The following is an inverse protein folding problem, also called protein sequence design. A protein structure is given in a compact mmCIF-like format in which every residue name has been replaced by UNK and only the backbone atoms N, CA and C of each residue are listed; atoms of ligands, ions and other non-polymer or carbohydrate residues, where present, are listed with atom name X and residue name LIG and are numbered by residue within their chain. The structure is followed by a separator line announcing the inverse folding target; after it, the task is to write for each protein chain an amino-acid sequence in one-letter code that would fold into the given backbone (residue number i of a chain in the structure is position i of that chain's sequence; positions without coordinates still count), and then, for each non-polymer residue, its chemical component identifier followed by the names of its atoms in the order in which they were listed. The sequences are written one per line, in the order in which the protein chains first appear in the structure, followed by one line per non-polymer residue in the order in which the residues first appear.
data_IF_766093343199
#
_entry.id   IF_766093343199
#
_cell.length_a   1.000
_cell.length_b   1.000
_cell.length_c   1.000
_cell.angle_alpha   90.00
_cell.angle_beta   90.00
_cell.angle_gamma   90.00
#
_symmetry.space_group_name_H-M   'P 1'
#
loop_
_entity.id
_entity.type
_entity.pdbx_description
1 polymer ?
#
# COMPACT_ATOMS: atom_id res chain seq x y z
N UNK A 1 -37.95 -15.24 17.47
CA UNK A 1 -37.13 -14.20 17.12
C UNK A 1 -35.79 -14.26 17.16
N UNK A 2 -35.29 -14.31 16.26
CA UNK A 2 -33.42 -14.21 16.27
C UNK A 2 -33.21 -13.95 14.69
N UNK A 3 -33.26 -12.48 14.30
CA UNK A 3 -32.61 -12.39 12.57
C UNK A 3 -31.32 -12.49 12.40
N UNK A 4 -31.06 -13.46 11.71
CA UNK A 4 -29.92 -13.79 10.78
C UNK A 4 -29.16 -12.48 10.26
N UNK A 5 -28.84 -11.66 11.00
CA UNK A 5 -28.14 -10.60 9.80
C UNK A 5 -26.64 -11.40 8.96
N UNK A 6 -26.77 -11.65 7.41
CA UNK A 6 -25.55 -11.57 6.49
C UNK A 6 -24.86 -10.67 6.69
N UNK A 7 -23.11 -10.92 6.68
CA UNK A 7 -22.45 -9.71 6.30
C UNK A 7 -22.78 -9.18 4.91
N UNK A 8 -22.55 -7.93 4.85
CA UNK A 8 -22.52 -7.29 3.67
C UNK A 8 -21.40 -7.45 2.78
N UNK A 9 -21.93 -8.24 1.92
CA UNK A 9 -20.81 -8.54 0.35
C UNK A 9 -19.98 -7.73 0.19
N UNK A 10 -18.63 -7.93 0.81
CA UNK A 10 -17.83 -7.89 0.36
C UNK A 10 -17.41 -6.91 -1.50
N UNK A 11 -18.12 -6.42 -1.72
CA UNK A 11 -18.14 -5.79 -3.05
C UNK A 11 -16.41 -5.72 -3.44
N UNK A 12 -16.35 -6.50 -4.42
CA UNK A 12 -15.10 -6.45 -5.15
C UNK A 12 -14.47 -5.67 -6.06
N UNK A 13 -13.87 -4.38 -5.28
CA UNK A 13 -13.82 -2.90 -6.35
C UNK A 13 -12.66 -2.81 -7.35
N UNK A 14 -13.14 -4.33 -8.57
CA UNK A 14 -12.73 -4.61 -9.51
C UNK A 14 -13.40 -2.74 -10.26
N UNK A 15 -11.96 -1.82 -10.20
CA UNK A 15 -11.77 -1.09 -11.04
C UNK A 15 -11.44 -1.66 -12.29
N UNK A 16 -12.45 -2.32 -13.25
CA UNK A 16 -11.90 -2.26 -14.47
C UNK A 16 -10.95 -0.84 -15.57
N UNK A 17 -9.66 -1.10 -16.05
CA UNK A 17 -9.50 -0.18 -16.00
C UNK A 17 -10.35 0.59 -17.48
N UNK A 18 -10.53 1.73 -17.11
CA UNK A 18 -11.69 2.96 -18.41
C UNK A 18 -10.80 2.01 -19.75
N UNK A 19 -12.37 2.00 -20.78
CA UNK A 19 -11.82 1.47 -22.03
C UNK A 19 -10.97 3.19 -22.58
N UNK A 20 -9.42 2.92 -23.26
CA UNK A 20 -8.91 3.51 -23.89
C UNK A 20 -9.07 3.92 -25.28
N UNK A 21 -10.31 3.24 -25.92
CA UNK A 21 -10.63 3.58 -26.80
C UNK A 21 -10.54 4.74 -27.86
N UNK A 22 -11.06 6.00 -26.83
CA UNK A 22 -11.51 7.01 -27.68
C UNK A 22 -10.02 8.20 -26.77
N UNK A 23 -9.09 7.72 -25.96
CA UNK A 23 -8.29 8.24 -25.71
C UNK A 23 -6.72 8.64 -26.39
N UNK A 24 -6.47 9.60 -26.47
CA UNK A 24 -5.32 10.02 -27.92
C UNK A 24 -3.56 10.08 -26.89
N UNK A 25 -2.76 9.14 -27.62
CA UNK A 25 -1.60 9.04 -27.12
C UNK A 25 -0.87 9.90 -26.14
N UNK A 26 -1.61 11.26 -26.59
CA UNK A 26 -0.65 12.45 -25.77
C UNK A 26 -1.90 12.53 -24.39
N UNK A 27 -2.48 12.48 -24.26
CA UNK A 27 -3.46 12.17 -23.20
C UNK A 27 -3.33 10.93 -22.35
N UNK A 28 -3.14 9.90 -23.08
CA UNK A 28 -2.24 8.67 -21.86
C UNK A 28 -1.35 8.97 -21.48
N UNK A 29 -0.20 9.37 -22.25
CA UNK A 29 1.12 9.79 -21.40
C UNK A 29 1.39 10.69 -20.64
N UNK A 30 -0.05 11.72 -20.67
CA UNK A 30 0.36 12.72 -19.71
C UNK A 30 -0.50 12.47 -18.20
N UNK A 31 -1.24 11.69 -18.24
CA UNK A 31 -2.48 11.01 -17.47
C UNK A 31 -1.46 9.62 -16.54
N UNK A 32 -0.32 9.14 -17.13
CA UNK A 32 0.63 8.36 -16.62
C UNK A 32 1.25 8.98 -15.90
N UNK A 33 2.30 10.43 -16.03
CA UNK A 33 3.02 10.93 -15.93
C UNK A 33 1.90 11.71 -14.33
N UNK A 34 1.18 11.70 -14.13
CA UNK A 34 -0.02 12.84 -12.92
C UNK A 34 0.14 11.62 -12.08
N UNK A 35 -0.66 9.88 -12.83
CA UNK A 35 -0.54 9.42 -11.81
C UNK A 35 0.55 8.44 -11.08
N UNK A 36 2.03 9.08 -12.24
CA UNK A 36 2.97 8.40 -10.82
C UNK A 36 3.35 9.29 -10.24
N UNK A 37 3.06 10.50 -10.27
CA UNK A 37 4.02 11.62 -9.32
C UNK A 37 2.90 11.36 -7.88
N UNK A 38 1.81 11.39 -8.25
CA UNK A 38 0.74 10.91 -6.87
C UNK A 38 1.02 9.50 -6.75
N UNK A 39 1.22 8.57 -6.86
CA UNK A 39 1.97 7.60 -6.91
C UNK A 39 3.13 7.51 -5.33
N UNK A 40 3.92 8.48 -6.31
CA UNK A 40 5.42 9.00 -5.55
C UNK A 40 5.41 9.83 -4.08
N UNK A 41 4.26 10.50 -4.29
CA UNK A 41 4.10 11.05 -3.14
C UNK A 41 3.06 10.01 -1.84
N UNK A 42 1.87 9.63 -2.23
CA UNK A 42 1.76 8.75 -1.27
C UNK A 42 2.81 7.63 -0.90
N UNK A 43 4.01 7.17 -1.72
CA UNK A 43 4.65 6.38 -1.47
C UNK A 43 5.62 6.91 -0.30
N UNK A 44 5.70 8.20 -0.81
CA UNK A 44 6.69 8.80 0.53
C UNK A 44 5.97 9.01 1.81
N UNK A 45 4.83 9.18 1.71
CA UNK A 45 3.84 9.52 3.15
C UNK A 45 3.47 7.97 3.88
N UNK A 46 3.23 7.26 3.20
CA UNK A 46 3.42 5.83 3.49
C UNK A 46 4.83 5.44 4.30
N UNK A 47 6.15 5.96 3.57
CA UNK A 47 7.48 5.04 4.22
C UNK A 47 7.71 6.30 5.37
N UNK A 48 6.96 7.55 5.43
CA UNK A 48 7.42 8.12 6.73
C UNK A 48 6.12 7.63 7.73
N UNK A 49 5.18 6.84 7.54
CA UNK A 49 4.62 6.48 8.39
C UNK A 49 5.28 4.70 8.86
N UNK A 50 5.49 4.01 8.17
CA UNK A 50 6.71 3.14 8.19
C UNK A 50 7.68 3.27 9.00
N UNK A 51 8.17 3.84 9.06
CA UNK A 51 9.72 4.54 9.55
C UNK A 51 8.86 5.04 11.25
N UNK A 52 7.69 5.49 11.55
CA UNK A 52 7.31 5.73 13.09
C UNK A 52 6.94 4.37 13.80
N UNK A 53 6.24 3.41 12.39
CA UNK A 53 5.87 2.47 13.05
C UNK A 53 6.99 1.32 13.66
N UNK A 54 8.14 1.55 12.47
CA UNK A 54 9.41 0.61 12.90
C UNK A 54 10.33 1.23 14.22
N UNK A 55 10.37 2.63 14.30
CA UNK A 55 10.77 2.99 15.51
C UNK A 55 10.34 2.58 16.94
N UNK A 56 8.99 2.83 16.85
CA UNK A 56 7.99 2.45 17.73
C UNK A 56 7.82 1.02 17.83
N UNK A 57 8.49 0.14 17.60
CA UNK A 57 8.00 -1.44 17.24
C UNK A 57 6.33 -1.97 17.38
N UNK A 58 5.87 -0.73 16.43
CA UNK A 58 4.17 -1.04 16.94
C UNK A 58 3.47 -2.39 16.26
N UNK A 59 4.05 -3.19 15.51
CA UNK A 59 3.57 -4.56 14.94
C UNK A 59 3.64 -5.68 16.13
N UNK A 60 4.18 -5.16 16.89
CA UNK A 60 5.05 -6.16 18.07
C UNK A 60 3.57 -6.50 18.72
N UNK A 61 3.08 -5.77 19.49
CA UNK A 61 1.44 -5.47 19.68
C UNK A 61 0.80 -6.50 19.47
N UNK A 62 0.67 -7.12 18.16
CA UNK A 62 -0.17 -7.94 17.12
C UNK A 62 0.70 -9.21 16.70
N UNK A 63 1.59 -9.61 17.76
CA UNK A 63 2.51 -10.78 17.35
C UNK A 63 3.37 -10.88 16.27
N UNK A 64 3.27 -9.80 15.60
CA UNK A 64 4.63 -9.78 14.37
C UNK A 64 6.15 -9.45 14.82
N UNK A 65 7.18 -10.39 14.44
CA UNK A 65 8.70 -10.09 15.03
C UNK A 65 9.19 -8.83 14.30
N UNK A 66 8.95 -8.18 13.16
CA UNK A 66 9.41 -7.31 12.20
C UNK A 66 8.22 -6.60 11.23
N UNK A 67 8.70 -5.31 10.64
CA UNK A 67 7.62 -4.74 10.03
C UNK A 67 7.35 -5.45 8.66
N UNK A 68 8.05 -6.16 7.84
CA UNK A 68 8.42 -7.28 6.95
C UNK A 68 6.83 -8.07 6.75
N UNK A 69 6.67 -8.71 8.29
CA UNK A 69 6.17 -9.91 8.74
C UNK A 69 4.78 -9.60 8.54
N UNK A 70 4.51 -8.04 9.83
CA UNK A 70 3.10 -7.12 9.65
C UNK A 70 2.62 -6.82 8.27
N UNK A 71 3.33 -6.31 7.11
CA UNK A 71 2.96 -6.04 6.28
C UNK A 71 2.44 -6.87 5.56
N UNK A 72 3.01 -7.99 5.08
CA UNK A 72 2.67 -9.56 4.50
C UNK A 72 1.17 -10.12 5.35
N UNK A 73 1.15 -10.00 6.77
CA UNK A 73 0.35 -10.68 6.99
C UNK A 73 -1.31 -9.65 7.15
N UNK A 74 -0.66 -8.27 7.16
CA UNK A 74 -1.90 -7.54 7.54
C UNK A 74 -2.31 -6.66 6.28
N UNK A 75 -1.16 -6.79 5.23
CA UNK A 75 -1.47 -5.41 4.26
C UNK A 75 -1.35 -6.38 3.04
N UNK A 76 -1.01 -7.84 2.91
CA UNK A 76 -0.88 -8.76 2.04
C UNK A 76 0.73 -8.35 0.75
N UNK A 77 1.46 -7.61 1.77
CA UNK A 77 2.31 -7.32 0.52
C UNK A 77 3.11 -8.84 -0.29
N UNK A 78 3.17 -8.65 -1.33
CA UNK A 78 4.05 -9.91 -1.19
C UNK A 78 5.80 -9.75 -0.77
N UNK A 79 6.45 -11.11 -0.94
CA UNK A 79 7.54 -10.92 -0.72
C UNK A 79 8.68 -9.90 -0.66
N UNK A 80 8.56 -9.44 -2.01
CA UNK A 80 9.72 -8.23 -2.99
C UNK A 80 8.95 -7.28 -2.10
N UNK A 81 7.82 -7.14 -2.20
CA UNK A 81 6.94 -5.79 -1.93
C UNK A 81 7.62 -5.52 0.02
N UNK A 82 7.38 -6.49 0.31
CA UNK A 82 7.63 -6.26 2.00
C UNK A 82 9.19 -6.13 2.53
N UNK A 83 9.88 -6.78 1.76
CA UNK A 83 11.43 -6.36 1.92
C UNK A 83 11.36 -5.12 0.89
N UNK A 84 11.01 -4.31 -0.16
CA UNK A 84 11.85 -3.49 -0.65
C UNK A 84 11.31 -2.17 0.45
N UNK A 85 9.86 -2.25 0.91
CA UNK A 85 9.41 -1.33 2.06
C UNK A 85 10.29 -1.39 3.21
N UNK A 86 10.78 -2.25 4.12
CA UNK A 86 11.59 -2.41 5.22
C UNK A 86 12.62 -2.19 5.13
N UNK A 87 13.69 -2.31 3.67
CA UNK A 87 14.64 -1.59 3.21
C UNK A 87 15.02 -0.49 3.24
N UNK A 88 14.06 -0.12 2.66
CA UNK A 88 13.80 1.66 2.35
C UNK A 88 13.36 2.48 3.62
N UNK A 89 12.30 1.81 4.63
CA UNK A 89 12.21 1.82 5.82
C UNK A 89 13.50 2.30 7.14
N UNK A 90 14.23 1.15 6.53
CA UNK A 90 15.41 1.79 7.17
C UNK A 90 16.76 2.55 6.67
N UNK A 91 16.71 2.22 5.68
CA UNK A 91 17.90 2.87 4.83
C UNK A 91 17.42 5.06 5.22
N UNK A 92 15.85 4.74 5.56
CA UNK A 92 15.79 6.46 5.39
C UNK A 92 15.99 6.48 7.48
N UNK A 93 15.77 5.98 8.08
CA UNK A 93 16.21 5.69 9.50
C UNK A 93 17.54 5.87 9.65
N UNK A 94 18.46 5.19 8.91
CA UNK A 94 20.10 5.75 9.01
C UNK A 94 20.24 6.63 7.99
N UNK A 95 19.93 7.18 6.84
CA UNK A 95 19.90 8.73 6.49
C UNK A 95 18.95 9.54 6.37
N UNK A 96 18.85 10.03 7.73
CA UNK A 96 17.68 11.09 7.80
C UNK A 96 17.63 12.43 6.33
#
# INVERSE_FOLDING_TARGET
MHAGSSPPSGGSLRLEPPGFADVSDAVLLADAGSIERERRICEGVLIARLVEIERRRLYTANGWRCLAGWGRGVHRWSDVEARARRNLTHLVIECP
#
